data_IF_816052783864
#
_entry.id   IF_816052783864
#
_cell.length_a   1.000
_cell.length_b   1.000
_cell.length_c   1.000
_cell.angle_alpha   90.00
_cell.angle_beta   90.00
_cell.angle_gamma   90.00
#
_symmetry.space_group_name_H-M   'P 1'
#
loop_
_entity.id
_entity.type
_entity.pdbx_description
1 polymer ?
#
# COMPACT_ATOMS: atom_id res chain seq x y z
N UNK A 1 11.37 -15.32 16.40
CA UNK A 1 11.81 -17.38 16.72
C UNK A 1 11.76 -17.36 17.98
N UNK A 2 11.88 -18.29 18.71
CA UNK A 2 11.76 -18.62 20.12
C UNK A 2 13.66 -18.58 21.10
N UNK A 3 12.83 -17.57 22.28
CA UNK A 3 14.04 -17.05 23.31
C UNK A 3 14.41 -18.11 23.90
N UNK A 4 15.86 -18.54 24.73
CA UNK A 4 16.21 -19.57 25.18
C UNK A 4 15.12 -20.20 26.32
N UNK A 5 14.14 -19.38 26.50
CA UNK A 5 13.56 -19.82 27.82
C UNK A 5 11.97 -19.94 27.17
N UNK A 6 11.85 -20.41 25.64
CA UNK A 6 10.88 -20.88 25.05
C UNK A 6 9.57 -19.50 24.75
N UNK A 7 9.84 -18.64 24.85
CA UNK A 7 8.81 -17.81 24.23
C UNK A 7 9.05 -17.47 23.20
N UNK A 8 8.06 -16.85 22.45
CA UNK A 8 7.84 -16.52 21.41
C UNK A 8 7.89 -14.92 20.51
N UNK A 9 9.23 -14.07 20.04
CA UNK A 9 9.70 -13.26 19.47
C UNK A 9 8.78 -13.19 18.01
N UNK A 10 8.51 -11.71 17.87
CA UNK A 10 7.97 -11.27 16.66
C UNK A 10 9.64 -10.80 15.96
N UNK A 11 9.76 -10.56 14.81
CA UNK A 11 10.47 -9.66 14.33
C UNK A 11 9.52 -9.01 12.90
N UNK A 12 9.72 -7.75 13.12
CA UNK A 12 9.19 -6.70 11.82
C UNK A 12 10.60 -6.30 10.96
N UNK A 13 10.83 -7.25 9.87
CA UNK A 13 12.07 -7.15 8.93
C UNK A 13 11.47 -6.23 8.00
N UNK A 14 12.26 -4.90 7.73
CA UNK A 14 11.96 -4.15 6.65
C UNK A 14 12.39 -4.80 5.36
N UNK A 15 11.33 -4.61 4.24
CA UNK A 15 11.18 -5.27 2.98
C UNK A 15 12.34 -4.59 2.21
N UNK A 16 13.51 -5.56 1.68
CA UNK A 16 14.70 -4.70 0.68
C UNK A 16 13.69 -4.45 -0.82
N UNK A 17 13.12 -3.77 -1.23
CA UNK A 17 12.05 -3.42 -2.15
C UNK A 17 13.15 -3.30 -3.47
N UNK A 18 14.38 -3.30 -3.39
CA UNK A 18 15.77 -3.50 -4.20
C UNK A 18 15.61 -5.37 -5.05
N UNK A 19 15.62 -6.03 -3.56
CA UNK A 19 15.74 -7.12 -3.93
C UNK A 19 14.16 -7.85 -4.61
N UNK A 20 13.24 -7.11 -4.43
CA UNK A 20 12.52 -7.47 -4.76
C UNK A 20 11.71 -7.83 -6.15
N UNK A 21 10.90 -8.53 -7.45
CA UNK A 21 10.19 -8.53 -8.60
C UNK A 21 9.73 -7.55 -8.54
N UNK A 22 9.21 -5.87 -8.09
CA UNK A 22 8.65 -5.04 -8.22
C UNK A 22 9.37 -3.60 -8.79
N UNK A 23 8.57 -3.42 -9.65
CA UNK A 23 8.77 -1.73 -10.31
C UNK A 23 7.62 -0.80 -10.05
N UNK A 24 8.62 0.72 -10.08
CA UNK A 24 7.83 1.90 -9.61
C UNK A 24 7.04 1.63 -11.25
N UNK A 25 5.61 2.30 -10.72
CA UNK A 25 4.54 2.85 -12.03
C UNK A 25 5.23 3.87 -11.87
N UNK A 26 5.48 4.43 -13.31
CA UNK A 26 5.81 5.45 -14.19
C UNK A 26 4.22 6.48 -14.43
N UNK A 27 4.35 7.61 -13.80
CA UNK A 27 3.64 8.52 -14.39
C UNK A 27 3.84 9.03 -16.36
N UNK A 28 3.14 9.67 -16.70
CA UNK A 28 3.76 10.30 -18.34
C UNK A 28 4.69 10.98 -18.23
N UNK A 29 5.26 11.53 -17.23
CA UNK A 29 6.89 12.24 -17.45
C UNK A 29 7.72 11.93 -17.36
N UNK A 30 7.74 10.22 -16.83
CA UNK A 30 8.79 8.88 -16.48
C UNK A 30 8.95 9.11 -15.06
N UNK A 31 8.72 10.02 -14.38
CA UNK A 31 8.32 10.11 -12.77
C UNK A 31 7.75 9.19 -11.90
N UNK A 32 7.99 8.48 -10.74
CA UNK A 32 7.37 7.52 -10.22
C UNK A 32 5.66 8.38 -9.70
N UNK A 33 5.02 7.32 -10.44
CA UNK A 33 3.47 7.66 -10.03
C UNK A 33 2.89 7.94 -9.19
N UNK A 34 2.05 8.87 -8.33
CA UNK A 34 1.60 9.41 -7.14
C UNK A 34 0.23 9.79 -7.02
N UNK A 35 -0.57 9.14 -6.44
CA UNK A 35 -1.88 9.39 -6.78
C UNK A 35 -1.97 9.59 -5.09
N UNK A 36 -2.82 11.04 -5.28
CA UNK A 36 -3.56 11.68 -3.54
C UNK A 36 -4.76 10.69 -3.13
N UNK A 37 -4.97 10.23 -2.00
CA UNK A 37 -6.60 9.49 -1.65
C UNK A 37 -6.30 10.42 -0.45
N UNK A 38 -7.81 10.73 -0.35
CA UNK A 38 -8.35 11.79 0.41
C UNK A 38 -8.69 10.75 2.11
N UNK A 39 -8.06 11.17 2.91
CA UNK A 39 -8.49 10.96 4.25
C UNK A 39 -8.46 11.53 5.18
N UNK A 40 -9.93 11.33 6.12
CA UNK A 40 -10.46 12.13 6.88
C UNK A 40 -10.49 13.96 6.26
N UNK A 41 -10.20 14.80 7.09
CA UNK A 41 -9.73 16.47 6.48
C UNK A 41 -8.83 16.86 5.33
N UNK A 42 -8.06 16.06 4.90
CA UNK A 42 -6.89 15.81 4.65
C UNK A 42 -6.62 14.46 3.02
N UNK A 43 -4.96 14.45 2.75
CA UNK A 43 -4.86 13.66 1.77
C UNK A 43 -3.97 12.72 2.09
N UNK A 44 -3.43 11.71 1.45
CA UNK A 44 -2.08 10.80 1.73
C UNK A 44 -1.52 10.35 -0.25
N UNK A 45 -0.51 11.07 0.23
CA UNK A 45 0.23 10.57 -1.36
C UNK A 45 0.68 9.29 -1.18
N UNK A 46 -0.03 8.34 -1.87
CA UNK A 46 0.48 7.14 -2.48
C UNK A 46 1.28 6.65 -3.49
N UNK A 47 2.90 6.21 -3.37
CA UNK A 47 3.17 5.67 -4.99
C UNK A 47 3.11 4.09 -5.04
N UNK A 48 2.84 3.84 -6.22
CA UNK A 48 2.36 2.89 -7.46
C UNK A 48 3.63 2.12 -7.40
N UNK A 49 3.62 0.44 -6.57
CA UNK A 49 4.23 -0.83 -6.93
C UNK A 49 3.27 -1.21 -8.29
N UNK A 50 4.18 -1.99 -8.93
CA UNK A 50 3.81 -3.11 -9.80
C UNK A 50 4.38 -4.19 -9.68
N UNK A 51 3.81 -5.48 -9.66
CA UNK A 51 4.46 -6.79 -9.62
C UNK A 51 3.97 -7.81 -10.75
N UNK A 52 4.58 -8.65 -11.57
CA UNK A 52 3.57 -8.85 -12.73
C UNK A 52 4.10 -10.72 -12.25
N UNK A 53 2.12 -10.86 -12.02
CA UNK A 53 1.93 -12.33 -11.89
C UNK A 53 1.71 -13.17 -12.84
N UNK A 54 2.32 -13.51 -14.03
CA UNK A 54 2.78 -14.39 -15.13
C UNK A 54 1.74 -13.09 -16.17
N UNK A 55 0.13 -13.17 -16.27
CA UNK A 55 -0.27 -12.21 -17.07
C UNK A 55 -1.15 -11.19 -16.27
N UNK A 56 -1.20 -11.45 -15.15
CA UNK A 56 -1.75 -10.10 -14.28
C UNK A 56 -0.88 -9.85 -13.24
N UNK A 57 -1.01 -8.06 -13.47
CA UNK A 57 -0.22 -6.77 -13.14
C UNK A 57 -1.24 -6.80 -11.80
N UNK A 58 -0.38 -7.28 -10.29
CA UNK A 58 -0.68 -6.83 -9.47
C UNK A 58 0.31 -5.12 -8.64
N UNK A 59 -0.89 -4.22 -8.37
CA UNK A 59 -0.65 -3.32 -7.89
C UNK A 59 -0.47 -3.11 -6.09
N UNK A 60 0.67 -2.73 -5.91
CA UNK A 60 0.63 -2.32 -4.75
C UNK A 60 0.76 -0.86 -3.77
N UNK A 61 0.15 -0.73 -3.20
CA UNK A 61 0.47 0.86 -2.79
C UNK A 61 0.69 1.25 -1.75
N UNK A 62 1.81 2.08 -1.42
CA UNK A 62 2.64 2.09 -0.15
C UNK A 62 2.61 3.96 0.12
N UNK A 63 2.29 4.32 0.99
CA UNK A 63 2.30 5.48 1.64
C UNK A 63 3.77 6.08 2.25
N UNK A 64 4.55 5.10 2.18
CA UNK A 64 6.07 5.93 2.38
C UNK A 64 6.55 6.92 1.65
N UNK A 65 6.12 7.83 1.72
CA UNK A 65 6.37 8.93 0.13
C UNK A 65 6.99 9.94 1.45
N UNK A 66 8.07 10.67 1.50
CA UNK A 66 8.86 12.03 2.21
C UNK A 66 7.68 12.86 2.18
N UNK A 67 7.20 13.72 1.43
CA UNK A 67 5.97 14.05 0.96
C UNK A 67 4.68 13.96 2.38
N UNK A 68 4.87 12.88 2.85
CA UNK A 68 3.79 12.33 4.02
C UNK A 68 4.59 12.81 5.37
N UNK A 69 3.29 13.28 6.56
CA UNK A 69 3.63 13.22 7.48
C UNK A 69 3.94 11.86 8.15
N UNK A 70 4.54 11.91 9.00
CA UNK A 70 4.99 10.70 9.50
C UNK A 70 3.83 9.87 9.69
N UNK A 71 2.94 10.20 10.29
CA UNK A 71 1.53 9.33 11.00
C UNK A 71 1.07 8.75 9.77
N UNK A 72 1.29 9.56 8.32
CA UNK A 72 0.62 8.93 7.18
C UNK A 72 1.59 7.86 6.51
N UNK A 73 2.82 8.15 6.58
CA UNK A 73 4.12 6.85 5.92
C UNK A 73 3.88 5.39 6.94
N UNK A 74 3.38 5.92 7.86
CA UNK A 74 3.02 4.22 8.87
C UNK A 74 1.50 3.65 8.24
N UNK A 75 0.95 4.16 7.36
CA UNK A 75 -0.02 3.57 6.93
C UNK A 75 0.06 1.96 6.32
N UNK A 76 1.28 1.88 5.56
CA UNK A 76 1.75 0.78 4.94
C UNK A 76 3.12 -0.34 5.27
N UNK A 77 3.38 0.45 6.93
CA UNK A 77 4.56 0.23 7.73
C UNK A 77 4.08 -1.31 8.35
N UNK A 78 3.01 -2.04 8.18
CA UNK A 78 3.29 -3.23 9.43
C UNK A 78 1.69 -3.86 8.55
N UNK A 79 1.87 -5.04 8.88
CA UNK A 79 0.54 -5.76 8.53
C UNK A 79 -0.11 -6.33 9.71
N UNK A 80 -1.78 -6.36 9.97
CA UNK A 80 -2.59 -6.65 10.72
C UNK A 80 -1.57 -5.75 12.27
N UNK A 81 -0.77 -4.61 12.06
CA UNK A 81 -0.74 -3.83 13.26
C UNK A 81 -1.74 -2.57 13.52
N UNK A 82 -1.05 -1.80 14.55
CA UNK A 82 -2.05 -0.38 14.67
C UNK A 82 -2.93 -0.89 15.82
N UNK A 83 -4.00 0.67 15.05
CA UNK A 83 -5.68 0.71 16.52
C UNK A 83 -6.22 0.50 15.56
N UNK A 84 -7.40 1.01 15.55
CA UNK A 84 -9.02 0.87 14.91
C UNK A 84 -8.79 2.22 14.01
N UNK A 85 -8.43 3.21 14.03
CA UNK A 85 -7.97 4.52 13.44
C UNK A 85 -7.15 3.81 12.17
N UNK A 86 -5.66 2.99 12.79
CA UNK A 86 -4.65 2.96 11.77
C UNK A 86 -5.49 1.65 10.61
N UNK A 87 -5.90 1.03 11.31
CA UNK A 87 -7.47 -0.40 10.45
C UNK A 87 -7.76 0.65 9.52
N UNK A 88 -8.79 1.66 10.18
CA UNK A 88 -9.79 2.46 9.01
C UNK A 88 -8.93 3.54 7.85
N UNK A 89 -7.63 3.71 8.04
CA UNK A 89 -6.88 4.37 7.29
C UNK A 89 -6.49 3.44 6.17
N UNK A 90 -6.30 2.19 6.87
CA UNK A 90 -5.71 1.11 5.63
C UNK A 90 -6.88 0.92 4.74
N UNK A 91 -7.80 0.46 5.27
CA UNK A 91 -9.27 0.15 4.69
C UNK A 91 -9.34 1.05 3.65
N UNK A 92 -9.54 2.38 3.73
CA UNK A 92 -9.75 3.43 2.55
C UNK A 92 -8.48 4.15 1.91
N UNK A 93 -7.21 3.44 1.93
CA UNK A 93 -6.60 3.51 1.00
C UNK A 93 -6.24 2.21 0.26
N UNK A 94 -6.77 1.08 0.49
CA UNK A 94 -6.99 0.14 -0.21
C UNK A 94 -8.38 0.16 -1.20
N UNK A 95 -9.25 0.79 -0.98
CA UNK A 95 -10.61 0.50 -1.03
C UNK A 95 -10.57 2.25 -1.92
N UNK A 96 -10.23 3.31 -1.57
CA UNK A 96 -10.60 4.56 -2.64
C UNK A 96 -9.20 4.54 -3.29
N UNK A 97 -7.72 4.24 -2.68
CA UNK A 97 -7.03 4.32 -3.22
C UNK A 97 -6.74 3.64 -4.85
N UNK A 98 -7.43 2.05 -4.13
CA UNK A 98 -7.17 1.27 -5.41
C UNK A 98 -7.35 1.86 -6.46
N UNK A 99 -9.19 1.97 -6.30
CA UNK A 99 -9.94 2.48 -7.72
C UNK A 99 -9.37 3.57 -8.22
N UNK A 100 -8.84 4.92 -7.22
CA UNK A 100 -7.81 5.92 -7.64
C UNK A 100 -6.81 5.55 -8.69
N UNK A 101 -6.21 4.55 -7.98
CA UNK A 101 -4.70 3.98 -9.21
C UNK A 101 -5.31 2.90 -10.55
N UNK A 102 -6.53 2.61 -10.71
CA UNK A 102 -6.60 1.90 -11.34
C UNK A 102 -7.38 3.02 -12.75
N UNK A 103 -8.01 3.62 -12.31
CA UNK A 103 -8.34 4.99 -13.06
C UNK A 103 -7.38 5.83 -13.69
N UNK A 104 -6.30 6.71 -12.80
CA UNK A 104 -5.19 7.09 -13.14
C UNK A 104 -4.23 6.30 -14.25
N UNK A 105 -4.37 4.89 -13.92
CA UNK A 105 -4.02 3.74 -15.08
C UNK A 105 -4.84 3.76 -16.48
N UNK A 106 -6.07 4.47 -15.93
CA UNK A 106 -6.75 4.32 -17.48
C UNK A 106 -7.20 2.55 -17.20
N UNK A 107 -7.19 2.08 -16.60
CA UNK A 107 -7.80 0.93 -15.75
C UNK A 107 -9.35 0.83 -15.56
N UNK A 108 -10.36 0.24 -16.19
CA UNK A 108 -12.03 0.82 -16.02
C UNK A 108 -12.37 -1.30 -15.74
N UNK A 109 -12.04 -1.51 -14.23
CA UNK A 109 -13.10 -2.78 -14.09
C UNK A 109 -14.39 -2.52 -14.41
N UNK A 110 -15.07 -3.89 -14.78
CA UNK A 110 -16.21 -4.31 -15.20
C UNK A 110 -17.20 -4.80 -13.51
N UNK A 111 -16.01 -5.24 -12.89
CA UNK A 111 -16.84 -5.82 -11.80
C UNK A 111 -15.37 -5.77 -10.90
N UNK A 112 -15.63 -5.15 -9.51
CA UNK A 112 -14.73 -5.39 -8.44
C UNK A 112 -14.96 -6.50 -7.42
N UNK A 113 -14.08 -6.82 -7.54
CA UNK A 113 -14.23 -8.20 -6.28
C UNK A 113 -13.33 -7.45 -4.49
N UNK A 114 -13.98 -7.43 -3.64
CA UNK A 114 -13.38 -6.86 -1.91
C UNK A 114 -13.31 -8.17 -1.42
N UNK A 115 -12.03 -8.28 -1.11
CA UNK A 115 -11.87 -9.60 -0.45
C UNK A 115 -11.99 -9.01 1.23
N UNK A 116 -13.35 -9.99 1.83
CA UNK A 116 -13.56 -9.32 3.17
C UNK A 116 -13.93 -8.35 3.23
N UNK A 117 -14.50 -8.52 4.88
CA UNK A 117 -14.97 -6.66 5.71
C UNK A 117 -13.47 -6.09 5.78
N UNK A 118 -12.62 -5.77 4.68
CA UNK A 118 -11.30 -5.55 5.09
C UNK A 118 -10.96 -3.89 3.51
N UNK A 119 -11.98 -4.13 3.00
CA UNK A 119 -11.63 -3.59 1.73
C UNK A 119 -13.35 -2.35 1.77
#
# INVERSE_FOLDING_TARGET
>A
YLSSDGWQQETYPENTFHSLPVEHVRAEDGSPLKVDVPVGKGSVAVRVWRVQIGRVPLFLLDSNVESNPPEMRAITSQLYGGDARMRILQEILLGIGGIRVLRTLGIDPAVCHMNEGHS
#
